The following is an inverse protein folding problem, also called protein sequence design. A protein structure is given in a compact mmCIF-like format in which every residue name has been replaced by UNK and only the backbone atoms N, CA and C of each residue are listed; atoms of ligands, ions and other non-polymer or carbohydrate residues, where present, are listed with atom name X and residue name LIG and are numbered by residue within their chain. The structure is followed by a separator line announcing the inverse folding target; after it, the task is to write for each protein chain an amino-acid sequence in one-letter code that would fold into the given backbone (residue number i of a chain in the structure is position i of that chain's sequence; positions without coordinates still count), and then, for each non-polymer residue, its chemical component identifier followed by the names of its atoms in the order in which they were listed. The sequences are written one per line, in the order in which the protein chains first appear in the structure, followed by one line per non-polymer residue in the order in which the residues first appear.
data_IF_240422874740
#
_entry.id   IF_240422874740
#
_cell.length_a   1.000
_cell.length_b   1.000
_cell.length_c   1.000
_cell.angle_alpha   90.00
_cell.angle_beta   90.00
_cell.angle_gamma   90.00
#
_symmetry.space_group_name_H-M   'P 1'
#
loop_
_entity.id
_entity.type
_entity.pdbx_description
1 polymer ?
#
# COMPACT_ATOMS: atom_id res chain seq x y z
N UNK A 1 13.98 27.85 -19.13
CA UNK A 1 14.95 26.64 -19.09
C UNK A 1 13.89 25.62 -17.38
N UNK A 2 12.93 25.76 -17.36
CA UNK A 2 12.09 25.42 -16.25
C UNK A 2 11.10 24.83 -16.53
N UNK A 3 10.61 24.07 -17.33
CA UNK A 3 9.52 22.90 -17.95
C UNK A 3 10.23 21.43 -18.16
N UNK A 4 11.59 21.68 -18.49
CA UNK A 4 11.93 19.93 -18.54
C UNK A 4 12.22 19.55 -16.92
N UNK A 5 12.41 20.45 -16.03
CA UNK A 5 12.47 19.90 -14.70
C UNK A 5 11.26 19.44 -13.65
N UNK A 6 9.44 19.94 -14.19
CA UNK A 6 7.92 19.54 -13.43
C UNK A 6 7.73 18.81 -14.53
N UNK A 7 8.60 18.77 -15.55
CA UNK A 7 7.94 17.08 -16.49
C UNK A 7 8.69 16.02 -15.92
N UNK A 8 9.55 15.90 -15.59
CA UNK A 8 10.71 14.73 -14.76
C UNK A 8 10.16 14.34 -13.58
N UNK A 9 9.64 15.28 -12.87
CA UNK A 9 8.94 15.23 -11.29
C UNK A 9 7.45 14.84 -11.53
N UNK A 10 6.83 15.11 -12.51
CA UNK A 10 5.65 14.14 -12.62
C UNK A 10 5.87 12.94 -13.35
N UNK A 11 6.47 12.20 -14.32
CA UNK A 11 6.96 11.37 -14.38
C UNK A 11 6.82 10.51 -13.70
N UNK A 12 8.27 10.80 -12.38
CA UNK A 12 8.44 10.51 -11.67
C UNK A 12 7.80 9.60 -10.86
N UNK A 13 6.91 11.12 -10.36
CA UNK A 13 5.86 10.64 -9.91
C UNK A 13 4.65 9.74 -9.90
N UNK A 14 4.19 9.87 -11.51
CA UNK A 14 3.27 8.64 -11.50
C UNK A 14 3.79 7.21 -11.63
N UNK A 15 4.98 7.27 -11.94
CA UNK A 15 5.98 5.55 -11.71
C UNK A 15 6.07 5.29 -10.20
N UNK A 16 6.00 5.75 -9.43
CA UNK A 16 6.06 5.89 -8.08
C UNK A 16 4.49 5.56 -7.76
N UNK A 17 3.41 6.07 -7.84
CA UNK A 17 2.25 6.24 -7.85
C UNK A 17 2.05 5.03 -7.99
N UNK A 18 1.91 4.05 -9.70
CA UNK A 18 1.79 3.00 -9.86
C UNK A 18 2.69 1.60 -8.97
N UNK A 19 3.68 2.20 -8.52
CA UNK A 19 5.07 1.39 -7.61
C UNK A 19 3.74 0.73 -6.60
N UNK A 20 3.20 1.84 -5.98
CA UNK A 20 2.51 1.74 -4.83
C UNK A 20 1.55 0.99 -4.91
N UNK A 21 0.53 1.27 -5.94
CA UNK A 21 -0.76 0.69 -6.54
C UNK A 21 -0.40 -1.31 -6.73
N UNK A 22 0.87 -1.09 -7.24
CA UNK A 22 1.56 -2.75 -7.45
C UNK A 22 1.42 -3.66 -6.62
N UNK A 23 2.12 -2.93 -5.35
CA UNK A 23 2.28 -3.31 -3.77
C UNK A 23 1.42 -3.60 -2.93
N UNK A 24 0.51 -2.96 -3.09
CA UNK A 24 -1.27 -2.14 -2.36
C UNK A 24 -1.68 -3.82 -3.07
N UNK A 25 -2.25 -3.83 -4.30
CA UNK A 25 -2.77 -5.28 -4.99
C UNK A 25 -1.80 -6.41 -4.30
N UNK A 26 -0.86 -6.62 -4.22
CA UNK A 26 0.30 -7.78 -3.78
C UNK A 26 -0.42 -7.86 -2.01
N UNK A 27 -0.36 -7.04 -1.64
CA UNK A 27 -0.54 -6.80 0.01
C UNK A 27 -1.94 -7.54 0.59
N UNK A 28 -3.00 -6.67 -0.44
CA UNK A 28 -4.23 -7.43 -0.07
C UNK A 28 -4.27 -8.67 -0.50
N UNK A 29 -3.99 -9.01 -0.91
CA UNK A 29 -4.12 -10.39 -1.87
C UNK A 29 -2.98 -11.55 -0.60
N UNK A 30 -2.29 -10.66 0.26
CA UNK A 30 -1.45 -11.41 1.57
C UNK A 30 -1.85 -12.15 2.50
N UNK A 31 -2.95 -10.60 2.46
CA UNK A 31 -4.00 -10.37 4.03
C UNK A 31 -4.45 -11.72 4.36
N UNK A 32 -4.13 -12.60 5.18
CA UNK A 32 -4.81 -14.11 5.48
C UNK A 32 -6.10 -13.77 5.70
N UNK A 33 -7.67 -14.74 5.36
CA UNK A 33 -8.65 -14.80 5.43
C UNK A 33 -8.77 -14.91 6.68
N UNK A 34 -10.35 -14.86 7.33
CA UNK A 34 -10.34 -15.56 8.65
C UNK A 34 -10.10 -17.05 9.14
N UNK A 35 -9.59 -17.56 10.29
CA UNK A 35 -9.14 -19.11 10.33
C UNK A 35 -10.86 -19.46 10.38
N UNK A 36 -10.51 -21.06 9.58
CA UNK A 36 -11.64 -21.56 9.52
C UNK A 36 -12.25 -22.29 10.32
N UNK A 37 -10.47 -22.94 11.22
CA UNK A 37 -10.90 -23.90 12.31
C UNK A 37 -10.93 -23.13 13.86
N UNK A 38 -11.24 -23.23 14.54
CA UNK A 38 -10.93 -23.22 15.81
C UNK A 38 -9.96 -23.71 16.72
N UNK A 39 -9.48 -24.94 16.25
CA UNK A 39 -8.70 -25.76 16.68
C UNK A 39 -7.56 -25.79 17.65
N UNK A 40 -6.88 -24.12 17.01
CA UNK A 40 -5.18 -23.57 17.87
C UNK A 40 -5.63 -22.50 17.82
N UNK A 41 -5.49 -22.04 18.97
CA UNK A 41 -5.88 -20.41 20.27
C UNK A 41 -4.64 -19.99 20.03
N UNK A 42 -3.33 -20.90 19.82
CA UNK A 42 -1.63 -20.20 19.63
C UNK A 42 -1.81 -19.54 17.87
N UNK A 43 -2.48 -20.62 17.35
CA UNK A 43 -2.84 -20.20 15.40
C UNK A 43 -3.30 -19.04 15.44
N UNK A 44 -4.60 -19.00 16.14
CA UNK A 44 -5.17 -17.91 15.87
C UNK A 44 -4.51 -16.43 16.25
N UNK A 45 -3.50 -16.46 17.63
CA UNK A 45 -3.02 -15.37 17.91
C UNK A 45 -1.40 -14.77 16.90
N UNK A 46 -1.00 -15.84 16.16
CA UNK A 46 -0.30 -15.69 14.74
C UNK A 46 -0.58 -15.00 14.15
N UNK A 47 -2.06 -15.84 13.32
CA UNK A 47 -2.90 -15.16 12.32
C UNK A 47 -3.19 -13.49 12.75
N UNK A 48 -3.52 -13.20 13.79
CA UNK A 48 -4.35 -11.87 14.04
C UNK A 48 -3.41 -10.70 14.17
N UNK A 49 -1.66 -11.16 14.58
CA UNK A 49 -0.51 -10.34 14.48
C UNK A 49 -0.32 -10.34 13.00
N UNK A 50 -0.49 -11.82 12.22
CA UNK A 50 0.42 -11.46 10.87
C UNK A 50 -0.91 -10.08 10.38
N UNK A 51 -1.98 -10.51 10.18
CA UNK A 51 -3.15 -9.51 9.50
C UNK A 51 -2.88 -8.22 10.12
N UNK A 52 -2.98 -7.98 11.56
CA UNK A 52 -2.88 -6.29 11.53
C UNK A 52 -1.21 -5.77 11.29
N UNK A 53 -0.65 -6.70 11.25
CA UNK A 53 0.87 -5.90 10.67
C UNK A 53 0.58 -5.54 8.83
N UNK A 54 -0.05 -6.85 8.07
CA UNK A 54 -0.34 -6.34 6.53
C UNK A 54 -1.46 -5.45 6.59
N UNK A 55 -2.46 -5.31 7.47
CA UNK A 55 -3.46 -4.01 7.42
C UNK A 55 -2.57 -2.76 7.65
N UNK A 56 -1.98 -2.56 8.73
CA UNK A 56 -0.96 -1.64 9.12
C UNK A 56 0.03 -0.87 7.91
N UNK A 57 0.61 -1.86 7.10
CA UNK A 57 1.49 -1.78 5.85
C UNK A 57 0.19 -0.92 4.52
N UNK A 58 -0.60 -2.03 4.53
CA UNK A 58 -1.54 -1.20 3.65
C UNK A 58 -2.37 0.36 4.22
N UNK A 59 -2.54 0.29 5.28
CA UNK A 59 -3.06 2.14 5.56
C UNK A 59 -1.91 3.20 5.62
N UNK A 60 -0.70 2.94 5.71
CA UNK A 60 0.51 3.53 5.60
C UNK A 60 0.73 3.89 4.06
N UNK A 61 0.51 3.25 3.19
CA UNK A 61 1.48 2.52 1.36
C UNK A 61 -0.49 3.86 1.22
N UNK A 62 -1.46 3.52 1.77
CA UNK A 62 -2.81 4.37 1.13
C UNK A 62 -2.79 5.69 1.21
N UNK A 63 -2.51 5.90 2.24
CA UNK A 63 -2.07 7.86 2.63
C UNK A 63 -1.10 8.21 2.07
N UNK A 64 -0.11 7.45 1.53
CA UNK A 64 1.26 7.95 0.68
C UNK A 64 0.62 7.98 -0.58
N UNK A 65 -0.01 7.21 -1.31
CA UNK A 65 -0.91 7.03 -2.18
C UNK A 65 -2.19 8.27 -2.64
N UNK A 66 -2.59 8.12 -1.73
CA UNK A 66 -3.73 9.98 -1.69
C UNK A 66 -3.09 10.88 -1.62
N UNK A 67 -2.18 11.27 -0.96
CA UNK A 67 -0.96 12.46 -1.17
C UNK A 67 0.26 12.66 -2.11
N UNK A 68 0.24 11.83 -2.79
CA UNK A 68 1.08 11.50 -3.55
C UNK A 68 0.56 11.87 -5.10
N UNK A 69 -1.27 11.22 -4.98
CA UNK A 69 -1.80 11.82 -5.80
C UNK A 69 -2.35 13.09 -5.91
N UNK A 70 -2.77 13.34 -4.67
CA UNK A 70 -3.16 14.78 -4.71
C UNK A 70 -2.29 15.89 -5.01
N UNK A 71 -1.01 15.76 -5.03
CA UNK A 71 0.35 16.68 -5.09
C UNK A 71 0.32 16.36 -6.82
N UNK A 72 0.09 15.18 -7.46
CA UNK A 72 0.22 15.11 -9.08
C UNK A 72 -0.89 16.16 -9.78
N UNK A 73 -1.66 15.96 -9.81
CA UNK A 73 -3.24 16.67 -9.58
C UNK A 73 -3.23 18.02 -9.70
N UNK A 74 -2.29 18.44 -8.80
CA UNK A 74 -1.86 19.87 -8.57
C UNK A 74 -0.91 20.49 -8.99
N UNK A 75 -0.08 19.70 -9.58
CA UNK A 75 1.47 20.15 -10.39
C UNK A 75 1.27 20.41 -12.04
#
# INVERSE_FOLDING_TARGET
MNERTNQAAGDDGWDRLREIDETLERLRAEVPGPPTDVADFADAGQYLAAREELEGQIELLEAERERLRERLEQS
#
